data_IF_556820910132
#
_entry.id   IF_556820910132
#
_cell.length_a   1.000
_cell.length_b   1.000
_cell.length_c   1.000
_cell.angle_alpha   90.00
_cell.angle_beta   90.00
_cell.angle_gamma   90.00
#
_symmetry.space_group_name_H-M   'P 1'
#
loop_
_entity.id
_entity.type
_entity.pdbx_description
1 polymer ?
#
# COMPACT_ATOMS: atom_id res chain seq x y z
N UNK A 1 -20.11 2.89 27.35
CA UNK A 1 -20.28 1.97 26.02
C UNK A 1 -19.63 2.97 25.09
N UNK A 2 -18.53 2.34 24.71
CA UNK A 2 -17.64 2.96 23.42
C UNK A 2 -18.22 2.75 22.38
N UNK A 3 -18.71 3.51 21.47
CA UNK A 3 -19.31 3.72 20.43
C UNK A 3 -18.33 3.44 19.21
N UNK A 4 -18.75 2.07 18.86
CA UNK A 4 -17.59 1.13 17.68
C UNK A 4 -17.48 2.69 16.60
N UNK A 5 -16.83 3.14 16.59
CA UNK A 5 -16.13 3.65 14.96
C UNK A 5 -16.03 3.10 14.21
N UNK A 6 -17.33 3.30 13.14
CA UNK A 6 -17.02 1.99 11.98
C UNK A 6 -15.71 2.51 11.13
N UNK A 7 -15.15 1.48 10.29
CA UNK A 7 -13.97 1.94 10.00
C UNK A 7 -14.08 2.89 8.55
N UNK A 8 -14.88 3.42 7.69
CA UNK A 8 -15.42 4.43 7.47
C UNK A 8 -14.91 5.84 8.14
N UNK A 9 -15.06 5.54 9.93
CA UNK A 9 -14.29 7.22 10.48
C UNK A 9 -12.73 6.92 10.59
N UNK A 10 -12.95 5.83 10.95
CA UNK A 10 -11.11 5.88 10.86
C UNK A 10 -10.75 6.36 9.89
N UNK A 11 -10.95 5.79 8.35
CA UNK A 11 -10.12 6.51 7.50
C UNK A 11 -10.09 7.68 7.06
N UNK A 12 -11.38 8.47 7.61
CA UNK A 12 -11.44 9.74 7.44
C UNK A 12 -10.44 10.62 8.56
N UNK A 13 -10.21 10.28 9.32
CA UNK A 13 -10.08 10.75 10.51
C UNK A 13 -8.31 10.62 9.70
N UNK A 14 -7.76 9.48 8.99
CA UNK A 14 -6.23 9.56 8.70
C UNK A 14 -6.28 9.79 7.52
N UNK A 15 -7.48 10.52 6.37
CA UNK A 15 -7.55 10.72 5.18
C UNK A 15 -6.38 12.15 5.18
N UNK A 16 -6.55 13.21 5.79
CA UNK A 16 -5.42 13.95 5.57
C UNK A 16 -4.16 13.69 5.36
N UNK A 17 -3.73 12.56 5.95
CA UNK A 17 -2.73 12.30 6.07
C UNK A 17 -1.90 10.88 4.86
N UNK A 18 -2.83 10.06 4.77
CA UNK A 18 -2.65 9.45 3.66
C UNK A 18 -2.59 9.65 2.45
N UNK A 19 -3.34 11.07 2.06
CA UNK A 19 -3.46 12.22 1.17
C UNK A 19 -2.42 12.75 0.77
N UNK A 20 -1.38 13.40 2.21
CA UNK A 20 -0.62 14.01 2.07
C UNK A 20 0.75 13.51 1.37
N UNK A 21 0.50 11.90 2.36
CA UNK A 21 1.88 11.14 2.12
C UNK A 21 1.83 10.43 0.54
N UNK A 22 1.53 10.72 -0.39
CA UNK A 22 1.55 10.12 -1.64
C UNK A 22 2.42 9.38 -2.25
N UNK A 23 2.35 8.89 -3.43
CA UNK A 23 3.54 7.87 -4.05
C UNK A 23 3.71 9.24 -5.51
N UNK A 24 4.94 9.71 -4.92
CA UNK A 24 5.34 10.12 -6.87
C UNK A 24 6.26 9.16 -7.94
N UNK A 25 5.13 8.87 -8.89
CA UNK A 25 5.51 8.06 -9.48
C UNK A 25 7.08 8.38 -10.65
N UNK A 26 7.60 8.08 -11.61
CA UNK A 26 7.53 6.80 -11.92
C UNK A 26 8.72 6.08 -10.32
N UNK A 27 9.21 6.97 -9.65
CA UNK A 27 10.04 6.49 -8.25
C UNK A 27 10.10 6.27 -7.09
N UNK A 28 8.33 5.70 -6.94
CA UNK A 28 7.12 5.61 -6.16
C UNK A 28 7.89 6.21 -4.20
N UNK A 29 8.65 7.39 -4.71
CA UNK A 29 8.75 7.89 -3.33
C UNK A 29 7.82 8.51 -3.12
N UNK A 30 7.72 8.76 -1.30
CA UNK A 30 6.76 9.41 -0.66
C UNK A 30 6.99 10.93 -1.13
N UNK A 31 5.74 11.97 -1.57
CA UNK A 31 6.02 12.80 -2.03
C UNK A 31 6.25 14.53 -0.70
N UNK A 32 6.41 13.95 0.42
CA UNK A 32 6.83 14.57 1.94
C UNK A 32 7.76 14.03 2.13
N UNK A 33 7.85 12.65 2.53
CA UNK A 33 9.41 11.72 3.14
C UNK A 33 10.44 11.44 1.96
N UNK A 34 10.19 11.85 0.62
CA UNK A 34 11.15 11.51 0.13
C UNK A 34 12.06 9.93 0.15
N UNK A 35 10.92 9.23 1.12
CA UNK A 35 11.37 7.67 0.92
C UNK A 35 10.35 6.41 0.02
N UNK A 36 11.17 5.31 -0.03
CA UNK A 36 10.22 4.82 -0.53
C UNK A 36 8.37 4.27 0.01
N UNK A 37 7.88 4.68 -1.21
CA UNK A 37 6.30 4.72 -0.44
C UNK A 37 5.71 3.23 -0.76
N UNK A 38 4.94 2.80 0.59
CA UNK A 38 4.44 3.40 1.28
C UNK A 38 5.50 3.72 2.58
N UNK A 39 5.22 4.79 3.12
CA UNK A 39 6.37 5.20 3.73
C UNK A 39 5.70 5.09 5.41
N UNK A 40 6.66 5.40 6.14
CA UNK A 40 6.39 5.16 8.05
C UNK A 40 5.37 5.71 8.51
N UNK A 41 5.10 6.76 7.92
CA UNK A 41 3.82 7.58 8.39
C UNK A 41 2.58 7.23 7.38
N UNK A 42 2.71 7.20 6.54
CA UNK A 42 1.24 6.56 5.96
C UNK A 42 1.08 4.89 6.11
N UNK A 43 1.89 4.16 6.53
CA UNK A 43 1.56 2.93 7.20
C UNK A 43 1.36 2.66 8.26
N UNK A 44 1.20 4.05 9.02
CA UNK A 44 0.80 4.35 10.25
C UNK A 44 1.95 3.37 11.78
N UNK A 45 1.20 4.12 12.94
CA UNK A 45 2.21 2.86 14.12
C UNK A 45 1.68 1.83 14.58
N UNK A 46 0.35 1.74 14.10
CA UNK A 46 -0.57 0.71 14.89
C UNK A 46 -1.13 -0.34 13.48
N UNK A 47 -0.05 0.51 12.38
CA UNK A 47 -0.76 -0.75 10.98
C UNK A 47 -1.73 -0.12 10.27
N UNK A 48 -2.47 -0.95 9.53
CA UNK A 48 -4.12 -1.19 9.15
C UNK A 48 -4.81 -1.92 9.78
N UNK A 49 -5.51 -1.15 10.20
CA UNK A 49 -6.90 -1.83 11.19
C UNK A 49 -7.88 -3.06 10.68
N UNK A 50 -7.60 -4.30 11.27
CA UNK A 50 -8.67 -4.97 10.34
C UNK A 50 -9.93 -4.59 9.88
N UNK A 51 -10.88 -3.65 10.51
CA UNK A 51 -11.94 -3.09 9.72
C UNK A 51 -11.66 -2.52 8.70
N UNK A 52 -10.34 -1.75 8.42
CA UNK A 52 -9.98 -0.73 6.99
C UNK A 52 -9.45 -1.75 6.39
N UNK A 53 -9.00 -3.44 6.22
CA UNK A 53 -8.08 -3.56 5.33
C UNK A 53 -8.48 -4.01 4.21
N UNK A 54 -9.70 -4.22 3.99
CA UNK A 54 -10.92 -4.80 2.75
C UNK A 54 -10.82 -3.58 1.49
N UNK A 55 -11.19 -2.17 1.86
CA UNK A 55 -10.76 -0.78 1.28
C UNK A 55 -9.21 -0.69 1.32
N UNK A 56 -8.27 -0.76 2.11
CA UNK A 56 -6.93 -0.72 1.73
C UNK A 56 -6.35 -1.56 0.55
N UNK A 57 -7.00 -2.90 0.87
CA UNK A 57 -6.64 -3.83 -0.46
C UNK A 57 -7.05 -3.41 -1.44
N UNK A 58 -8.47 -2.93 -1.60
CA UNK A 58 -8.82 -2.26 -3.35
C UNK A 58 -8.03 -1.53 -3.42
N UNK A 59 -7.89 -0.20 -2.41
CA UNK A 59 -7.26 0.64 -3.07
C UNK A 59 -5.67 0.41 -3.47
N UNK A 60 -4.87 -0.16 -2.78
CA UNK A 60 -3.52 -0.80 -2.85
C UNK A 60 -3.17 -1.76 -4.40
N UNK A 61 -4.52 -2.23 -4.36
CA UNK A 61 -4.39 -3.41 -6.03
C UNK A 61 -4.71 -2.79 -6.96
N UNK A 62 -5.29 -1.70 -6.94
CA UNK A 62 -5.68 -0.81 -7.99
C UNK A 62 -4.31 0.34 -8.30
N UNK A 63 -3.22 0.61 -6.91
CA UNK A 63 -2.15 0.84 -7.72
C UNK A 63 -0.91 -0.18 -8.06
N UNK A 64 -1.25 -1.19 -7.61
CA UNK A 64 -0.26 -2.47 -7.65
C UNK A 64 -0.02 -2.46 -9.06
N UNK A 65 -0.84 -2.60 -10.30
CA UNK A 65 -0.60 -2.30 -11.40
C UNK A 65 0.58 -1.36 -12.23
N UNK A 66 -0.03 -0.33 -11.30
CA UNK A 66 1.30 0.75 -11.76
C UNK A 66 2.91 0.83 -11.09
N UNK A 67 2.56 -0.16 -10.00
CA UNK A 67 3.83 0.08 -9.39
C UNK A 67 4.57 -1.38 -9.76
N UNK A 68 3.82 -2.37 -10.32
CA UNK A 68 4.44 -3.25 -10.97
C UNK A 68 4.79 -2.96 -12.53
N UNK A 69 4.62 -1.83 -13.06
CA UNK A 69 5.38 -1.37 -14.33
C UNK A 69 6.63 -0.33 -14.32
N UNK A 70 6.09 0.52 -12.91
CA UNK A 70 7.19 1.66 -12.81
C UNK A 70 8.59 1.08 -11.96
N UNK A 71 8.14 0.12 -11.30
CA UNK A 71 9.23 -0.83 -10.77
C UNK A 71 10.25 -1.86 -11.05
N UNK A 72 9.12 -2.56 -10.68
CA UNK A 72 9.49 -4.37 -11.68
C UNK A 72 9.98 -4.04 -13.27
N UNK A 73 9.17 -3.65 -13.93
CA UNK A 73 9.21 -3.79 -15.53
C UNK A 73 11.04 -2.67 -15.91
N UNK A 74 10.01 -1.05 -15.43
CA UNK A 74 11.54 0.09 -15.63
C UNK A 74 12.28 -0.17 -15.16
N UNK A 75 12.22 -0.02 -14.13
CA UNK A 75 13.34 -0.32 -13.09
C UNK A 75 14.59 -1.56 -12.51
N UNK A 76 13.55 -2.45 -12.89
CA UNK A 76 14.18 -3.86 -12.61
C UNK A 76 14.17 -4.79 -11.47
N UNK A 77 13.15 -3.97 -10.37
CA UNK A 77 12.81 -4.77 -9.04
C UNK A 77 12.33 -5.79 -8.90
N UNK A 78 12.44 -6.55 -8.55
CA UNK A 78 11.72 -8.30 -8.33
C UNK A 78 10.58 -8.02 -8.12
N UNK A 79 9.35 -8.45 -9.06
CA UNK A 79 7.79 -8.29 -9.20
C UNK A 79 7.32 -8.83 -7.48
N UNK A 80 7.92 -9.54 -7.10
CA UNK A 80 7.61 -10.22 -5.72
C UNK A 80 8.12 -9.38 -5.00
N UNK A 81 9.02 -8.28 -4.34
CA UNK A 81 9.67 -7.56 -3.43
C UNK A 81 8.20 -6.28 -3.60
N UNK A 82 8.17 -5.71 -5.14
CA UNK A 82 7.30 -4.87 -5.67
C UNK A 82 5.91 -4.80 -4.73
N UNK A 83 5.14 -6.32 -5.00
CA UNK A 83 4.12 -6.72 -4.36
C UNK A 83 4.15 -6.75 -2.73
N UNK A 84 5.14 -7.47 -1.87
CA UNK A 84 5.05 -6.69 -0.30
C UNK A 84 5.41 -5.82 -0.22
N UNK A 85 6.16 -4.24 -1.01
CA UNK A 85 6.29 -3.24 -0.28
C UNK A 85 4.65 -2.70 -0.74
N UNK A 86 4.01 -2.94 -1.94
CA UNK A 86 3.03 -1.98 -1.72
C UNK A 86 1.81 -2.95 -0.85
N UNK A 87 1.30 -4.20 -0.77
CA UNK A 87 0.58 -4.88 0.37
C UNK A 87 1.40 -5.02 1.57
N UNK A 88 1.91 -4.13 1.94
CA UNK A 88 3.01 -4.55 3.27
C UNK A 88 1.95 -4.82 4.96
N UNK A 89 0.65 -4.42 4.56
CA UNK A 89 0.07 -4.97 5.60
C UNK A 89 -0.82 -6.09 5.94
N UNK A 90 -0.09 -7.31 4.38
CA UNK A 90 -0.24 -8.53 4.30
C UNK A 90 0.73 -9.35 4.48
N UNK A 91 0.83 -10.93 5.12
CA UNK A 91 1.97 -11.52 5.74
C UNK A 91 1.70 -12.42 4.15
N UNK A 92 2.44 -12.07 3.25
CA UNK A 92 2.49 -12.74 1.86
C UNK A 92 4.25 -13.06 2.22
N UNK A 93 3.83 -14.85 1.96
CA UNK A 93 5.05 -15.44 1.16
C UNK A 93 5.72 -15.28 -0.36
N UNK A 94 6.42 -15.28 -0.52
CA UNK A 94 7.20 -15.10 -1.88
C UNK A 94 6.13 -15.80 -3.06
N UNK A 95 5.35 -17.07 -2.67
CA UNK A 95 4.38 -17.83 -3.47
C UNK A 95 3.79 -16.81 -3.74
N UNK A 96 2.98 -16.24 -2.46
CA UNK A 96 1.95 -15.60 -2.90
C UNK A 96 2.13 -14.20 -3.24
N UNK A 97 3.18 -13.63 -3.19
CA UNK A 97 3.27 -12.39 -4.10
C UNK A 97 3.66 -12.94 -5.41
N UNK A 98 4.40 -13.63 -5.68
CA UNK A 98 4.73 -14.42 -6.93
C UNK A 98 3.00 -14.37 -7.82
N UNK A 99 1.95 -15.05 -7.20
CA UNK A 99 0.96 -15.39 -7.52
C UNK A 99 -0.27 -14.25 -7.69
N UNK A 100 0.04 -13.26 -6.90
CA UNK A 100 -0.32 -12.30 -7.20
C UNK A 100 -0.11 -11.11 -8.14
N UNK A 101 1.10 -11.32 -8.28
CA UNK A 101 1.77 -10.54 -9.44
C UNK A 101 1.15 -11.14 -10.55
N UNK A 102 0.74 -12.21 -10.84
CA UNK A 102 0.48 -13.49 -12.15
C UNK A 102 -0.83 -13.06 -12.26
N UNK A 103 -1.82 -12.91 -11.01
CA UNK A 103 -3.07 -12.55 -11.67
C UNK A 103 -3.73 -11.19 -11.73
N UNK A 104 -2.83 -9.93 -11.56
CA UNK A 104 -2.23 -8.99 -12.45
C UNK A 104 -2.10 -8.71 -13.80
N UNK A 105 -1.09 -9.42 -14.21
CA UNK A 105 -0.86 -9.49 -15.07
C UNK A 105 -1.35 -10.03 -16.32
#
# INVERSE_FOLDING_TARGET
MAGERGPLVSLLVNLPYYLRHSPARPGWLCVVCNSNWPCALWRGEDGVREDEADVMERFLTSLLREALVDLADEQGQSAPVVVRRILWFKELSDADATAIERYIR
#
